data_IF_847783967274
#
_entry.id   IF_847783967274
#
_cell.length_a   1.000
_cell.length_b   1.000
_cell.length_c   1.000
_cell.angle_alpha   90.00
_cell.angle_beta   90.00
_cell.angle_gamma   90.00
#
_symmetry.space_group_name_H-M   'P 1'
#
loop_
_entity.id
_entity.type
_entity.pdbx_description
1 polymer ?
#
# COMPACT_ATOMS: atom_id res chain seq x y z
N UNK A 1 17.96 19.60 3.90
CA UNK A 1 17.86 20.46 2.76
C UNK A 1 16.57 21.10 2.42
N UNK A 2 16.19 22.41 2.32
CA UNK A 2 15.11 23.04 1.93
C UNK A 2 15.17 23.12 0.85
N UNK A 3 13.82 22.66 0.10
CA UNK A 3 13.93 22.94 -1.46
C UNK A 3 13.00 23.70 -1.74
N UNK A 4 13.93 25.39 -2.79
CA UNK A 4 13.64 26.92 -2.84
C UNK A 4 12.11 26.44 -3.58
N UNK A 5 11.19 27.62 -3.12
CA UNK A 5 10.44 28.10 -3.68
C UNK A 5 10.39 27.55 -5.84
N UNK A 6 11.79 28.36 -6.25
CA UNK A 6 11.72 28.51 -7.35
C UNK A 6 11.98 27.37 -8.22
N UNK A 7 12.81 26.37 -7.69
CA UNK A 7 12.46 25.08 -7.66
C UNK A 7 11.84 24.14 -7.96
N UNK A 8 10.72 24.26 -6.78
CA UNK A 8 9.26 23.39 -7.28
C UNK A 8 8.27 24.16 -8.36
N UNK A 9 8.43 25.41 -8.31
CA UNK A 9 7.68 26.45 -9.45
C UNK A 9 8.11 25.78 -10.66
N UNK A 10 9.85 25.74 -11.09
CA UNK A 10 10.33 25.06 -12.12
C UNK A 10 9.79 23.96 -12.54
N UNK A 11 9.37 22.65 -11.25
CA UNK A 11 9.26 21.41 -11.58
C UNK A 11 7.75 21.48 -11.86
N UNK A 12 7.13 21.96 -11.30
CA UNK A 12 5.65 22.35 -11.69
C UNK A 12 5.35 22.28 -13.20
N UNK A 13 5.70 23.54 -13.44
CA UNK A 13 5.77 23.76 -14.95
C UNK A 13 5.71 22.98 -15.86
N UNK A 14 7.01 22.14 -15.62
CA UNK A 14 7.27 21.35 -16.42
C UNK A 14 6.55 19.50 -16.57
N UNK A 15 5.97 19.72 -15.18
CA UNK A 15 4.96 18.62 -15.18
C UNK A 15 3.95 19.21 -15.49
N UNK A 16 3.13 20.22 -15.57
CA UNK A 16 2.34 21.06 -16.36
C UNK A 16 2.29 20.78 -17.97
N UNK A 17 3.41 21.04 -18.28
CA UNK A 17 3.59 20.70 -20.02
C UNK A 17 3.71 19.64 -19.95
N UNK A 18 3.98 18.47 -19.41
CA UNK A 18 3.86 16.60 -19.78
C UNK A 18 2.67 16.48 -19.53
N UNK A 19 2.07 16.87 -18.54
CA UNK A 19 0.16 16.75 -18.44
C UNK A 19 -0.68 16.94 -19.52
N UNK A 20 -0.43 18.14 -19.66
CA UNK A 20 -1.22 18.92 -21.30
C UNK A 20 -0.97 18.07 -22.47
N UNK A 21 0.46 17.73 -22.22
CA UNK A 21 0.68 16.94 -23.90
C UNK A 21 0.57 15.30 -23.79
N UNK A 22 0.03 14.80 -22.68
CA UNK A 22 -0.59 13.59 -21.93
C UNK A 22 -2.48 13.91 -22.69
N UNK A 23 -2.89 15.13 -21.87
CA UNK A 23 -4.43 15.22 -22.26
C UNK A 23 -4.43 15.54 -23.70
N UNK A 24 -3.24 15.92 -24.24
CA UNK A 24 -3.01 16.18 -26.14
C UNK A 24 -3.21 14.95 -26.72
N UNK A 25 -3.18 14.31 -25.74
CA UNK A 25 -2.86 12.22 -26.48
C UNK A 25 -1.69 12.33 -27.25
N UNK A 26 -0.90 13.03 -26.67
CA UNK A 26 0.83 13.17 -28.03
C UNK A 26 1.72 11.88 -27.66
N UNK A 27 1.38 11.54 -26.42
CA UNK A 27 2.14 10.02 -25.64
C UNK A 27 1.42 10.15 -24.44
N UNK A 28 1.11 8.44 -23.93
CA UNK A 28 0.68 8.00 -22.84
C UNK A 28 1.00 8.36 -21.44
N UNK A 29 0.66 8.30 -20.72
CA UNK A 29 0.87 8.45 -19.35
C UNK A 29 2.24 7.62 -19.11
N UNK A 30 2.14 6.27 -19.16
CA UNK A 30 2.83 4.96 -18.91
C UNK A 30 4.25 5.48 -20.15
N UNK A 31 4.60 5.92 -21.04
CA UNK A 31 5.49 6.41 -22.07
C UNK A 31 6.11 7.80 -20.60
N UNK A 32 5.21 8.43 -20.86
CA UNK A 32 5.44 9.66 -20.20
C UNK A 32 6.43 9.47 -18.60
N UNK A 33 6.15 8.72 -18.07
CA UNK A 33 6.72 8.10 -16.63
C UNK A 33 7.75 6.75 -16.56
N UNK A 34 7.96 6.41 -18.07
CA UNK A 34 9.08 5.27 -18.43
C UNK A 34 10.35 6.45 -18.61
N UNK A 35 9.96 7.27 -19.32
CA UNK A 35 10.87 8.04 -19.62
C UNK A 35 11.58 9.42 -19.25
N UNK A 36 10.54 10.16 -18.76
CA UNK A 36 10.52 11.35 -17.78
C UNK A 36 10.44 11.62 -16.62
N UNK A 37 9.98 10.15 -15.89
CA UNK A 37 9.98 10.33 -13.81
C UNK A 37 11.19 10.32 -13.77
N UNK A 38 11.85 11.17 -13.01
CA UNK A 38 12.73 10.93 -11.84
C UNK A 38 12.56 9.67 -10.51
N UNK A 39 11.46 9.14 -10.61
CA UNK A 39 11.47 8.09 -9.44
C UNK A 39 11.42 6.76 -10.00
N UNK A 40 13.18 6.49 -10.01
CA UNK A 40 12.94 5.04 -9.70
C UNK A 40 12.31 3.63 -9.72
N UNK A 41 11.79 3.73 -8.39
CA UNK A 41 10.88 2.91 -7.82
C UNK A 41 9.28 2.35 -8.78
N UNK A 42 9.16 4.09 -9.43
CA UNK A 42 7.64 3.62 -10.29
C UNK A 42 8.02 3.91 -12.16
N UNK A 43 9.46 4.17 -12.51
CA UNK A 43 9.23 4.41 -13.81
C UNK A 43 9.78 3.40 -14.29
N UNK A 44 10.44 2.17 -13.73
CA UNK A 44 10.59 0.81 -14.79
C UNK A 44 9.18 -0.16 -14.67
N UNK A 45 8.51 0.51 -14.01
CA UNK A 45 7.16 0.08 -13.64
C UNK A 45 6.11 0.80 -14.50
N UNK A 46 6.16 1.54 -15.26
CA UNK A 46 5.25 2.28 -16.33
C UNK A 46 4.11 3.72 -15.26
N UNK A 47 5.16 3.42 -14.18
CA UNK A 47 4.38 4.98 -13.20
C UNK A 47 3.24 3.52 -12.22
N UNK A 48 3.27 2.47 -12.66
CA UNK A 48 2.83 1.73 -11.39
C UNK A 48 3.21 1.93 -10.19
N UNK A 49 2.68 2.50 -9.21
CA UNK A 49 2.43 2.58 -8.10
C UNK A 49 2.69 0.68 -7.07
N UNK A 50 3.41 0.66 -6.31
CA UNK A 50 3.25 -0.51 -5.74
C UNK A 50 2.93 -0.21 -3.86
N UNK A 51 1.76 -1.24 -3.71
CA UNK A 51 0.99 -1.22 -2.59
C UNK A 51 1.94 -1.73 -1.53
N UNK A 52 2.89 -1.04 -1.09
CA UNK A 52 4.02 -2.22 0.06
C UNK A 52 3.35 -2.68 1.51
N UNK A 53 1.93 -2.39 1.48
CA UNK A 53 1.24 -2.92 2.54
C UNK A 53 0.26 -4.04 2.27
N UNK A 54 0.42 -4.22 1.05
CA UNK A 54 -0.24 -5.32 0.41
C UNK A 54 0.99 -6.28 0.23
N UNK A 55 0.60 -7.85 1.41
CA UNK A 55 0.98 -9.13 0.87
C UNK A 55 1.33 -9.20 -0.56
N UNK A 56 0.72 -9.21 -1.09
CA UNK A 56 0.59 -9.55 -3.03
C UNK A 56 1.14 -8.09 -3.75
N UNK A 57 1.72 -6.90 -3.05
CA UNK A 57 2.41 -5.96 -3.94
C UNK A 57 1.69 -5.23 -4.95
N UNK A 58 0.19 -5.91 -4.87
CA UNK A 58 -0.47 -5.06 -5.80
C UNK A 58 -0.28 -3.55 -6.08
N UNK A 59 -1.29 -2.97 -6.89
CA UNK A 59 -1.09 -1.64 -7.22
C UNK A 59 -2.30 -1.09 -6.84
N UNK A 60 -3.12 -1.75 -5.92
CA UNK A 60 -4.72 -1.26 -5.56
C UNK A 60 -4.40 -0.99 -4.04
N UNK A 61 -4.75 0.30 -3.46
CA UNK A 61 -4.72 0.98 -2.83
C UNK A 61 -6.12 1.62 -1.80
N UNK A 62 -6.17 1.10 -0.79
CA UNK A 62 -7.07 1.51 0.29
C UNK A 62 -6.80 2.71 0.66
N UNK A 63 -7.76 3.81 0.46
CA UNK A 63 -7.66 5.48 0.48
C UNK A 63 -6.58 5.66 1.85
N UNK A 64 -6.66 4.93 3.08
CA UNK A 64 -5.77 5.23 4.08
C UNK A 64 -4.21 4.79 4.35
N UNK A 65 -4.22 3.97 2.64
CA UNK A 65 -2.75 3.47 3.01
C UNK A 65 -1.93 4.78 1.84
N UNK A 66 -2.64 5.44 1.10
CA UNK A 66 -2.45 6.48 0.26
C UNK A 66 -1.24 7.92 0.88
N UNK A 67 -0.10 8.20 0.59
CA UNK A 67 0.06 9.63 1.13
C UNK A 67 -0.97 10.39 1.31
N UNK A 68 -1.21 11.92 2.16
CA UNK A 68 -2.44 12.23 2.35
C UNK A 68 -2.77 13.55 0.89
N UNK A 69 -1.37 13.85 0.43
CA UNK A 69 -1.25 14.42 -0.70
C UNK A 69 -1.97 13.78 -1.89
N UNK A 70 -1.83 12.58 -1.64
CA UNK A 70 -1.80 11.73 -2.82
C UNK A 70 -3.63 11.43 -3.00
N UNK A 71 -3.93 11.07 -1.66
CA UNK A 71 -5.52 10.86 -1.37
C UNK A 71 -6.25 11.74 -1.68
N UNK A 72 -6.39 13.45 -1.09
CA UNK A 72 -6.72 14.44 -1.62
C UNK A 72 -6.74 14.35 -3.20
N UNK A 73 -5.87 14.36 -3.94
CA UNK A 73 -6.31 14.49 -5.12
C UNK A 73 -6.62 13.30 -6.08
N UNK A 74 -6.62 12.48 -5.36
CA UNK A 74 -7.26 10.89 -6.18
C UNK A 74 -8.74 11.26 -5.88
N UNK A 75 -9.29 11.68 -4.61
CA UNK A 75 -10.89 11.39 -3.90
C UNK A 75 -11.67 12.54 -5.06
N UNK A 76 -10.98 13.41 -5.88
CA UNK A 76 -11.95 14.64 -6.83
C UNK A 76 -11.62 13.73 -8.24
N UNK A 77 -11.11 12.89 -8.33
CA UNK A 77 -10.62 12.38 -9.77
C UNK A 77 -11.66 11.61 -10.57
N UNK A 78 -11.70 11.24 -11.72
CA UNK A 78 -12.27 10.81 -12.26
C UNK A 78 -11.29 9.69 -12.54
N UNK A 79 -11.98 8.10 -13.06
CA UNK A 79 -11.30 6.85 -13.43
C UNK A 79 -10.85 7.40 -14.80
N UNK A 80 -9.51 6.90 -15.44
CA UNK A 80 -8.80 7.74 -16.86
C UNK A 80 -8.66 8.76 -16.69
N UNK A 81 -8.35 10.05 -15.76
CA UNK A 81 -7.58 11.33 -15.32
C UNK A 81 -6.66 11.50 -15.02
N UNK A 82 -5.79 12.36 -15.52
CA UNK A 82 -4.59 12.60 -14.72
C UNK A 82 -4.90 14.30 -13.90
N UNK A 83 -4.14 14.27 -13.17
CA UNK A 83 -4.13 14.94 -12.16
C UNK A 83 -3.48 16.53 -12.64
N UNK A 84 -3.37 17.67 -12.11
CA UNK A 84 -2.50 18.68 -11.85
C UNK A 84 -1.66 18.44 -11.25
N UNK A 85 -0.29 19.38 -11.53
CA UNK A 85 0.56 18.74 -10.93
C UNK A 85 0.99 19.26 -9.29
N UNK A 86 1.33 18.34 -8.58
CA UNK A 86 1.21 18.71 -6.95
C UNK A 86 2.14 18.37 -6.46
N UNK A 87 2.64 19.10 -5.05
CA UNK A 87 3.74 18.94 -4.14
C UNK A 87 3.40 17.43 -3.16
N UNK A 88 4.25 16.61 -2.89
CA UNK A 88 4.30 15.63 -1.93
C UNK A 88 5.29 15.54 -1.05
N UNK A 89 5.37 14.71 -0.12
CA UNK A 89 6.52 14.43 0.48
C UNK A 89 6.80 12.55 0.54
N UNK A 90 7.61 12.47 -0.20
CA UNK A 90 7.91 11.03 -0.37
C UNK A 90 8.42 9.91 0.52
N UNK A 91 8.49 8.65 0.10
CA UNK A 91 8.83 7.77 1.32
C UNK A 91 10.50 8.07 2.05
N UNK A 92 10.80 9.45 1.98
CA UNK A 92 12.25 9.27 2.32
C UNK A 92 12.30 10.90 2.99
N UNK A 93 10.83 11.07 3.09
CA UNK A 93 11.10 12.69 3.65
C UNK A 93 11.20 13.80 2.74
N UNK A 94 11.15 13.62 1.53
CA UNK A 94 12.02 14.66 0.55
C UNK A 94 11.07 15.53 -0.08
N UNK A 95 11.17 17.02 -0.26
CA UNK A 95 9.77 17.57 -1.55
C UNK A 95 9.48 16.77 -2.46
N UNK A 96 8.88 16.45 -3.02
CA UNK A 96 8.84 15.95 -4.33
C UNK A 96 7.51 16.87 -5.31
N UNK A 97 7.56 17.14 -7.12
CA UNK A 97 6.45 17.15 -7.37
C UNK A 97 5.96 15.91 -8.35
N UNK A 98 4.84 16.09 -8.63
CA UNK A 98 3.70 14.19 -8.88
C UNK A 98 2.64 14.76 -9.74
N UNK A 99 2.56 14.26 -10.79
CA UNK A 99 1.55 13.98 -11.48
C UNK A 99 1.03 12.58 -10.98
N UNK A 100 -0.28 12.38 -10.96
CA UNK A 100 -0.73 10.90 -10.88
C UNK A 100 -1.91 10.72 -12.40
N UNK A 101 -2.14 9.25 -12.68
CA UNK A 101 -3.15 9.03 -13.55
C UNK A 101 -4.08 8.10 -12.55
N UNK A 102 -5.47 7.84 -12.61
CA UNK A 102 -6.28 7.51 -11.33
C UNK A 102 -7.08 5.89 -12.68
N UNK A 103 -6.28 4.99 -12.76
CA UNK A 103 -6.52 3.36 -13.60
C UNK A 103 -8.07 2.69 -12.99
N UNK A 104 -7.81 3.03 -11.92
CA UNK A 104 -9.50 2.19 -11.97
C UNK A 104 -9.88 2.83 -10.28
N UNK A 105 -11.40 2.91 -10.44
CA UNK A 105 -12.17 2.79 -8.50
C UNK A 105 -12.83 1.85 -8.58
N UNK A 106 -12.66 1.11 -7.56
CA UNK A 106 -13.78 0.53 -6.57
C UNK A 106 -14.29 0.88 -5.76
N UNK A 107 -15.83 1.20 -6.04
CA UNK A 107 -16.42 1.87 -4.73
C UNK A 107 -17.04 1.07 -3.76
N UNK A 108 -17.14 1.39 -2.51
CA UNK A 108 -17.19 -0.11 -1.24
C UNK A 108 -18.10 -0.49 -1.03
N UNK A 109 -18.13 -1.32 -1.61
CA UNK A 109 -19.17 -2.57 -1.25
C UNK A 109 -19.17 -3.93 -1.05
N UNK A 110 -20.09 -4.54 0.06
CA UNK A 110 -20.27 -5.68 0.55
C UNK A 110 -19.62 -6.63 -0.38
N UNK A 111 -19.01 -7.73 0.43
CA UNK A 111 -17.84 -8.40 0.04
C UNK A 111 -19.08 -9.81 -0.75
N UNK A 112 -18.28 -9.86 -2.02
CA UNK A 112 -19.41 -11.19 -2.66
C UNK A 112 -18.04 -12.63 -2.92
N UNK A 113 -18.69 -13.65 -2.90
CA UNK A 113 -17.46 -14.52 -3.54
C UNK A 113 -17.51 -14.80 -4.71
N UNK A 114 -17.90 -13.65 -5.64
CA UNK A 114 -17.48 -13.68 -7.19
C UNK A 114 -16.76 -12.54 -7.53
N UNK A 115 -16.70 -11.53 -6.60
CA UNK A 115 -15.51 -10.46 -6.72
C UNK A 115 -14.84 -10.52 -5.91
N UNK A 116 -14.70 -11.15 -4.63
CA UNK A 116 -13.80 -10.40 -3.75
C UNK A 116 -13.33 -12.12 -2.94
N UNK A 117 -13.34 -13.32 -3.92
CA UNK A 117 -12.80 -15.23 -4.15
C UNK A 117 -11.69 -14.77 -3.02
N UNK A 118 -10.81 -14.56 -4.02
CA UNK A 118 -9.00 -14.25 -3.45
C UNK A 118 -8.94 -13.42 -1.68
N UNK A 119 -9.35 -12.34 -1.78
CA UNK A 119 -9.56 -11.55 -0.43
C UNK A 119 -9.96 -12.37 0.77
N UNK A 120 -11.47 -12.86 0.56
CA UNK A 120 -12.26 -14.16 1.71
C UNK A 120 -11.15 -15.44 1.71
N UNK A 121 -10.38 -15.65 0.41
CA UNK A 121 -10.20 -17.30 0.72
C UNK A 121 -8.94 -16.70 1.86
N UNK A 122 -8.03 -15.50 1.90
CA UNK A 122 -7.14 -15.33 2.18
C UNK A 122 -7.66 -14.99 3.32
N UNK A 123 -8.50 -14.27 4.16
CA UNK A 123 -8.89 -14.15 4.94
C UNK A 123 -9.41 -15.61 6.14
N UNK A 124 -9.96 -16.37 5.31
CA UNK A 124 -10.59 -17.94 6.03
C UNK A 124 -9.06 -18.71 6.18
N UNK A 125 -8.14 -18.47 5.39
CA UNK A 125 -6.91 -19.23 5.21
C UNK A 125 -5.96 -19.26 6.35
N UNK A 126 -6.11 -17.28 6.84
CA UNK A 126 -5.28 -17.01 7.82
C UNK A 126 -5.69 -17.39 9.07
N UNK A 127 -7.27 -17.73 9.69
CA UNK A 127 -8.00 -17.90 10.56
C UNK A 127 -7.32 -19.43 11.08
N UNK A 128 -7.52 -20.11 9.83
CA UNK A 128 -7.80 -21.51 9.99
C UNK A 128 -5.48 -21.60 10.23
N UNK A 129 -5.01 -21.69 9.97
CA UNK A 129 -3.69 -21.59 10.20
C UNK A 129 -3.47 -21.03 11.65
N UNK A 130 -3.90 -19.89 12.08
CA UNK A 130 -4.01 -19.02 13.57
C UNK A 130 -4.86 -20.23 14.14
N UNK A 131 -5.79 -20.78 14.47
CA UNK A 131 -6.37 -22.18 14.22
C UNK A 131 -5.51 -23.19 14.98
N UNK A 132 -5.01 -23.98 13.94
CA UNK A 132 -4.16 -25.30 13.74
C UNK A 132 -3.03 -24.79 14.46
N UNK A 133 -2.62 -23.29 14.47
CA UNK A 133 -0.96 -23.62 15.24
C UNK A 133 -1.82 -23.23 16.60
N UNK A 134 -2.57 -22.95 16.96
CA UNK A 134 -2.75 -22.69 18.49
C UNK A 134 -3.28 -24.01 19.08
N UNK A 135 -3.82 -24.68 18.25
CA UNK A 135 -4.37 -26.16 19.09
C UNK A 135 -2.95 -27.27 18.06
N UNK A 136 -1.93 -26.98 18.07
CA UNK A 136 -1.03 -27.48 17.82
C UNK A 136 -0.32 -26.98 18.84
N UNK A 137 0.13 -25.97 18.94
CA UNK A 137 0.75 -25.66 20.56
C UNK A 137 0.06 -26.04 21.90
N UNK A 138 -0.94 -26.22 21.82
CA UNK A 138 -1.65 -26.33 23.27
C UNK A 138 -1.68 -28.28 23.12
N UNK A 139 -1.86 -28.61 22.24
CA UNK A 139 -1.05 -30.24 22.15
C UNK A 139 0.14 -30.74 22.49
N UNK A 140 1.03 -29.80 22.23
CA UNK A 140 2.61 -29.85 22.13
C UNK A 140 2.89 -29.60 23.79
N UNK A 141 2.27 -28.67 24.26
CA UNK A 141 2.15 -28.69 26.12
C UNK A 141 1.68 -30.02 26.60
N UNK A 142 0.49 -30.14 26.40
CA UNK A 142 0.25 -31.11 27.27
C UNK A 142 1.04 -32.78 27.22
N UNK A 143 1.32 -32.46 25.50
CA UNK A 143 2.62 -34.22 25.52
C UNK A 143 3.93 -33.64 26.29
N UNK A 144 4.22 -32.48 26.16
CA UNK A 144 5.72 -31.99 26.38
C UNK A 144 6.31 -31.75 28.15
N UNK A 145 7.11 -32.65 29.00
CA UNK A 145 7.52 -32.38 30.37
C UNK A 145 8.21 -30.76 29.98
N UNK A 146 7.22 -29.91 30.42
CA UNK A 146 8.07 -28.55 31.06
C UNK A 146 8.09 -28.57 32.56
N UNK A 147 9.82 -27.93 32.46
CA UNK A 147 10.07 -27.72 34.24
C UNK A 147 9.78 -26.26 34.72
N UNK A 148 9.10 -25.85 34.95
CA UNK A 148 9.21 -23.78 35.49
C UNK A 148 9.47 -23.49 36.55
N UNK A 149 10.12 -22.24 36.50
CA UNK A 149 10.16 -21.64 38.03
C UNK A 149 9.10 -21.44 38.70
N UNK A 150 9.50 -21.39 39.84
CA UNK A 150 7.80 -20.73 41.08
C UNK A 150 7.38 -19.48 40.56
N UNK A 151 9.05 -18.78 40.38
CA UNK A 151 8.73 -17.21 40.20
C UNK A 151 7.49 -16.93 38.61
N UNK A 152 7.41 -17.69 37.85
CA UNK A 152 6.93 -17.64 36.47
C UNK A 152 5.51 -18.47 36.77
N UNK A 153 4.87 -19.05 37.79
CA UNK A 153 4.20 -19.89 37.46
C UNK A 153 2.61 -18.93 37.59
N UNK A 154 2.60 -17.75 38.07
CA UNK A 154 1.40 -17.01 38.13
C UNK A 154 1.12 -15.79 37.47
N UNK A 155 2.58 -16.21 36.04
CA UNK A 155 2.57 -15.36 35.18
C UNK A 155 1.22 -15.80 34.27
N UNK A 156 0.41 -14.77 33.53
CA UNK A 156 -0.13 -15.04 32.01
C UNK A 156 0.35 -15.63 31.23
N UNK A 157 -0.02 -16.88 30.95
CA UNK A 157 0.84 -17.01 29.22
C UNK A 157 -0.47 -16.73 28.31
N UNK A 158 -0.39 -17.06 27.03
CA UNK A 158 -0.74 -16.81 25.49
C UNK A 158 -1.83 -17.95 25.76
N UNK A 159 -1.30 -19.17 25.99
CA UNK A 159 -1.38 -20.48 26.15
C UNK A 159 -1.17 -21.05 27.39
N UNK A 160 -2.65 -22.02 27.74
CA UNK A 160 -3.02 -22.67 28.90
C UNK A 160 -2.13 -23.66 29.02
N UNK A 161 -1.80 -24.24 30.18
CA UNK A 161 -1.53 -25.48 30.57
C UNK A 161 0.23 -25.69 30.47
N UNK A 162 0.96 -24.58 30.67
CA UNK A 162 1.92 -24.54 31.25
C UNK A 162 2.74 -24.81 32.81
N UNK A 163 1.54 -24.61 33.65
CA UNK A 163 1.67 -25.08 35.13
C UNK A 163 0.88 -26.18 34.71
N UNK A 164 1.90 -27.66 35.15
CA UNK A 164 1.10 -28.69 36.15
C UNK A 164 1.27 -29.24 37.33
#
# INVERSE_FOLDING_TARGET
PVVSQEAIDKSIGRLDSIGNDIRAKKFSFEDAAGALSDDKDTRNNKGLMANATSADRTSKFQMKDLPTEVARVVDTMKVGQVSAPFTMVNSKGKTTCALIKLVSRVDGHRATITEDFQVMKDVVLAKEREKTLHDWVVDKIKKTYVRMNDRYKDCKFEYQGWVK
#
